data_IF_951988854058
#
_entry.id   IF_951988854058
#
_cell.length_a   1.000
_cell.length_b   1.000
_cell.length_c   1.000
_cell.angle_alpha   90.00
_cell.angle_beta   90.00
_cell.angle_gamma   90.00
#
_symmetry.space_group_name_H-M   'P 1'
#
loop_
_entity.id
_entity.type
_entity.pdbx_description
1 polymer ?
#
# COMPACT_ATOMS: atom_id res chain seq x y z
N UNK A 1 -12.11 3.05 -14.57
CA UNK A 1 -11.77 1.52 -14.74
C UNK A 1 -10.01 1.98 -14.01
N UNK A 2 -10.26 1.37 -13.15
CA UNK A 2 -8.75 1.17 -12.03
C UNK A 2 -8.03 -0.21 -12.78
N UNK A 3 -7.08 0.04 -13.51
CA UNK A 3 -6.56 -0.72 -14.38
C UNK A 3 -4.88 -0.91 -13.84
N UNK A 4 -4.87 -0.15 -12.49
CA UNK A 4 -3.54 -0.75 -11.94
C UNK A 4 -3.70 -1.39 -10.55
N UNK A 5 -3.21 -3.13 -10.63
CA UNK A 5 -2.67 -3.79 -9.63
C UNK A 5 -1.97 -3.60 -8.70
N UNK A 6 -1.85 -2.77 -7.54
CA UNK A 6 -0.90 -2.34 -6.43
C UNK A 6 -0.72 -3.83 -5.49
N UNK A 7 0.36 -4.00 -5.68
CA UNK A 7 0.78 -5.28 -4.66
C UNK A 7 1.66 -4.71 -3.46
N UNK A 8 1.61 -5.00 -2.89
CA UNK A 8 1.66 -5.09 -1.08
C UNK A 8 2.89 -5.96 -0.90
N UNK A 9 3.94 -5.70 -0.05
CA UNK A 9 4.62 -6.53 0.42
C UNK A 9 5.43 -6.22 2.02
N UNK A 10 5.19 -6.45 2.99
CA UNK A 10 5.70 -6.42 4.12
C UNK A 10 7.13 -7.19 4.63
N UNK A 11 8.22 -6.58 4.38
CA UNK A 11 9.08 -7.10 4.55
C UNK A 11 9.47 -6.58 5.97
N UNK A 12 10.53 -7.39 6.98
CA UNK A 12 11.16 -7.27 8.04
C UNK A 12 12.53 -7.60 7.66
N UNK A 13 13.72 -6.56 8.07
CA UNK A 13 15.13 -6.48 8.09
C UNK A 13 15.62 -5.87 9.03
N UNK A 14 16.58 -6.42 9.39
CA UNK A 14 17.50 -5.81 10.71
C UNK A 14 16.31 -4.94 11.57
N UNK A 15 15.67 -5.63 12.23
CA UNK A 15 14.57 -5.13 13.43
C UNK A 15 13.92 -4.04 12.79
N UNK A 16 13.79 -3.89 11.83
CA UNK A 16 12.94 -2.62 10.72
C UNK A 16 12.17 -3.54 10.03
N UNK A 17 10.53 -2.69 9.76
CA UNK A 17 10.13 -3.63 8.97
C UNK A 17 9.78 -1.91 7.77
N UNK A 18 9.36 -2.68 6.84
CA UNK A 18 8.98 -1.83 5.50
C UNK A 18 8.03 -2.23 4.28
N UNK A 19 7.19 -1.46 4.07
CA UNK A 19 6.01 -1.77 3.28
C UNK A 19 6.14 -1.69 1.47
N UNK A 20 6.81 -2.62 0.69
CA UNK A 20 6.89 -2.19 -0.32
C UNK A 20 5.75 -1.85 -1.39
N UNK A 21 5.05 -0.93 -2.13
CA UNK A 21 4.12 -0.70 -2.83
C UNK A 21 4.30 -0.20 -4.24
N UNK A 22 4.14 -1.54 -5.31
CA UNK A 22 4.56 -1.87 -6.16
C UNK A 22 3.10 -1.85 -7.13
N UNK A 23 2.90 -0.80 -8.40
CA UNK A 23 1.90 -0.30 -9.09
C UNK A 23 2.39 -0.91 -10.26
N UNK A 24 1.73 -1.23 -11.15
CA UNK A 24 1.94 -1.82 -12.56
C UNK A 24 1.88 -0.86 -13.28
N UNK A 25 3.77 -0.91 -14.00
CA UNK A 25 4.18 0.46 -14.56
C UNK A 25 4.86 1.40 -13.83
N UNK A 26 4.82 1.24 -12.42
CA UNK A 26 5.41 2.05 -11.46
C UNK A 26 6.17 1.41 -10.70
N UNK A 27 8.28 1.71 -10.67
CA UNK A 27 8.96 1.04 -9.73
C UNK A 27 8.11 0.65 -8.32
N UNK A 28 8.46 -0.15 -7.46
CA UNK A 28 8.26 -0.42 -6.06
C UNK A 28 9.02 0.86 -5.20
N UNK A 29 8.44 1.55 -4.55
CA UNK A 29 8.55 2.19 -3.65
C UNK A 29 8.43 2.13 -2.07
N UNK A 30 9.44 2.18 -1.30
CA UNK A 30 9.44 1.23 0.03
C UNK A 30 9.12 2.31 1.17
N UNK A 31 8.20 1.89 1.66
CA UNK A 31 8.08 2.83 2.91
C UNK A 31 7.80 2.43 4.06
N UNK A 32 8.19 2.86 4.67
CA UNK A 32 9.35 2.94 6.25
C UNK A 32 10.68 3.82 6.69
N UNK A 33 11.81 3.32 7.25
CA UNK A 33 11.30 2.06 8.62
C UNK A 33 10.53 2.37 9.46
N UNK A 34 9.33 1.11 10.00
CA UNK A 34 8.65 1.00 10.99
C UNK A 34 9.46 0.36 12.03
N UNK A 35 8.78 0.75 13.44
CA UNK A 35 10.00 0.17 14.53
C UNK A 35 9.19 -1.06 15.22
N UNK A 36 8.01 -1.27 14.91
CA UNK A 36 7.26 -2.71 14.60
C UNK A 36 6.77 -3.26 13.74
N UNK A 37 6.15 -4.52 13.98
CA UNK A 37 5.34 -4.95 13.08
C UNK A 37 3.54 -4.17 13.24
N UNK A 38 3.46 -4.16 14.02
CA UNK A 38 2.00 -3.41 14.53
C UNK A 38 1.59 -1.90 13.77
N UNK A 39 2.79 -1.35 14.00
CA UNK A 39 3.20 0.14 13.01
C UNK A 39 2.86 -0.19 11.53
N UNK A 40 4.13 -0.94 11.15
CA UNK A 40 3.75 -1.44 10.09
C UNK A 40 2.41 -1.62 9.00
N UNK A 41 1.85 -2.71 9.52
CA UNK A 41 0.53 -3.53 9.70
C UNK A 41 -0.65 -1.96 9.38
N UNK A 42 -0.63 -1.07 10.32
CA UNK A 42 -1.93 -0.14 10.85
C UNK A 42 -1.16 0.53 9.39
N UNK A 43 -0.34 1.30 9.30
CA UNK A 43 -0.03 1.87 8.02
C UNK A 43 -0.24 0.97 6.61
N UNK A 44 -0.27 -0.25 6.49
CA UNK A 44 -0.85 -0.96 5.77
C UNK A 44 -1.92 -0.93 5.61
N UNK A 45 -2.49 -1.12 6.90
CA UNK A 45 -4.39 -0.53 6.47
C UNK A 45 -5.01 0.77 6.24
N UNK A 46 -4.13 1.45 6.52
CA UNK A 46 -4.57 3.01 6.48
C UNK A 46 -4.65 2.78 4.99
N UNK A 47 -3.00 2.13 4.08
CA UNK A 47 -3.05 2.91 2.69
C UNK A 47 -3.90 1.73 2.08
N UNK A 48 -4.05 0.36 2.29
CA UNK A 48 -5.58 0.23 1.39
C UNK A 48 -7.19 0.70 1.55
N UNK A 49 -7.16 1.20 3.29
CA UNK A 49 -8.56 2.10 2.84
C UNK A 49 -8.45 3.63 2.05
N UNK A 50 -7.24 4.07 2.00
CA UNK A 50 -6.87 5.62 1.11
C UNK A 50 -7.32 4.86 -0.62
N UNK A 51 -6.28 3.67 -1.02
CA UNK A 51 -6.79 3.17 -2.05
C UNK A 51 -8.29 2.93 -2.38
N UNK A 52 -9.12 2.42 -1.46
CA UNK A 52 -10.31 2.04 -1.67
C UNK A 52 -11.03 3.25 -2.33
N UNK A 53 -10.58 4.54 -0.87
CA UNK A 53 -12.04 5.92 -1.55
C UNK A 53 -11.39 6.36 -2.29
N UNK A 54 -10.38 6.35 -2.85
CA UNK A 54 -9.74 6.97 -4.05
C UNK A 54 -10.24 6.14 -5.30
N UNK A 55 -9.81 4.62 -4.98
CA UNK A 55 -10.26 4.06 -6.09
C UNK A 55 -12.13 3.87 -6.14
N UNK A 56 -12.89 4.33 -5.35
CA UNK A 56 -14.52 4.70 -5.53
C UNK A 56 -14.89 5.59 -5.98
N UNK A 57 -13.81 6.60 -6.46
CA UNK A 57 -14.49 7.70 -7.28
C UNK A 57 -15.00 7.71 -8.46
N UNK A 58 -14.63 6.32 -9.31
CA UNK A 58 -15.20 6.34 -10.46
C UNK A 58 -16.42 5.48 -10.36
N UNK A 59 -17.46 5.24 -9.66
CA UNK A 59 -18.64 4.42 -10.14
C UNK A 59 -19.89 5.20 -10.33
N UNK A 60 -19.92 6.28 -11.05
CA UNK A 60 -21.16 6.56 -11.58
C UNK A 60 -21.80 5.43 -12.40
N UNK A 61 -23.15 5.27 -11.96
CA UNK A 61 -24.21 4.31 -12.29
C UNK A 61 -24.51 5.88 -13.55
N UNK A 62 -24.18 5.36 -14.95
CA UNK A 62 -24.86 5.98 -15.73
C UNK A 62 -25.97 4.95 -17.08
#
# INVERSE_FOLDING_TARGET
MVDQLVVYTLRGADDEFWIDVAVEGVPAEPIGPFESLDEAQAAFGDLVDMMRTTGAQDIRPS
#
